data_IF_434775413881
#
_entry.id   IF_434775413881
#
_cell.length_a   1.000
_cell.length_b   1.000
_cell.length_c   1.000
_cell.angle_alpha   90.00
_cell.angle_beta   90.00
_cell.angle_gamma   90.00
#
_symmetry.space_group_name_H-M   'P 1'
#
loop_
_entity.id
_entity.type
_entity.pdbx_description
1 polymer ?
#
# COMPACT_ATOMS: atom_id res chain seq x y z
N UNK A 1 -0.34 8.31 -28.87
CA UNK A 1 -0.97 8.22 -29.96
C UNK A 1 -0.01 7.26 -30.53
N UNK A 2 -1.10 5.86 -31.15
CA UNK A 2 -0.45 4.41 -31.64
C UNK A 2 0.66 5.06 -32.93
N UNK A 3 1.72 4.80 -32.87
CA UNK A 3 2.67 5.22 -34.07
C UNK A 3 2.77 4.44 -35.29
N UNK A 4 2.46 3.91 -36.49
CA UNK A 4 2.28 2.87 -36.97
C UNK A 4 3.75 3.16 -38.64
N UNK A 5 3.72 1.91 -38.94
CA UNK A 5 4.67 2.16 -40.27
C UNK A 5 4.13 1.29 -41.41
N UNK A 6 4.63 1.90 -42.02
CA UNK A 6 4.28 1.03 -43.67
C UNK A 6 5.58 0.32 -43.93
N UNK A 7 4.90 -1.18 -44.63
CA UNK A 7 6.22 -2.05 -44.95
C UNK A 7 5.94 -2.76 -46.15
N UNK A 8 6.56 -3.03 -47.05
CA UNK A 8 5.90 -3.67 -48.60
C UNK A 8 6.95 -5.20 -48.33
N UNK A 9 5.19 -6.11 -48.03
CA UNK A 9 5.71 -7.34 -47.66
C UNK A 9 5.86 -7.84 -49.38
N UNK A 10 7.21 -8.91 -49.70
CA UNK A 10 7.13 -9.92 -50.65
C UNK A 10 6.19 -10.07 -51.85
N UNK A 11 4.57 -10.86 -51.06
CA UNK A 11 3.88 -10.93 -52.03
C UNK A 11 2.46 -10.20 -51.65
N UNK A 12 2.42 -9.95 -50.80
CA UNK A 12 1.31 -9.27 -50.45
C UNK A 12 1.16 -7.53 -50.63
N UNK A 13 2.33 -6.89 -50.80
CA UNK A 13 1.92 -5.60 -50.99
C UNK A 13 2.34 -4.68 -49.57
N UNK A 14 1.64 -3.77 -49.39
CA UNK A 14 1.86 -2.82 -48.72
C UNK A 14 1.18 -2.83 -47.43
N UNK A 15 1.51 -3.11 -46.39
CA UNK A 15 0.84 -3.76 -44.88
C UNK A 15 1.09 -2.21 -43.79
N UNK A 16 0.27 -1.74 -43.05
CA UNK A 16 0.25 -1.07 -41.69
C UNK A 16 0.64 -1.74 -40.34
N UNK A 17 2.01 -1.68 -40.01
CA UNK A 17 2.12 -2.45 -39.15
C UNK A 17 2.03 -1.55 -37.48
N UNK A 18 2.05 -1.51 -36.32
CA UNK A 18 2.15 -1.13 -35.18
C UNK A 18 3.84 -0.89 -35.16
N UNK A 19 4.55 0.33 -34.59
CA UNK A 19 5.72 0.78 -34.85
C UNK A 19 6.55 0.03 -33.15
N UNK A 20 5.60 -0.81 -32.38
CA UNK A 20 6.29 -1.45 -31.47
C UNK A 20 5.03 -2.18 -30.77
N UNK A 21 5.77 -3.62 -30.41
CA UNK A 21 5.08 -4.85 -29.66
C UNK A 21 5.12 -4.33 -28.15
N UNK A 22 3.83 -4.23 -27.57
CA UNK A 22 3.53 -4.01 -26.49
C UNK A 22 3.91 -5.04 -25.36
N UNK A 23 4.81 -5.33 -23.82
CA UNK A 23 4.99 -5.63 -23.28
C UNK A 23 3.70 -6.57 -23.02
N UNK A 24 2.71 -6.53 -22.57
CA UNK A 24 1.63 -7.27 -22.44
C UNK A 24 1.36 -8.54 -23.89
N UNK A 25 1.36 -7.94 -25.04
CA UNK A 25 1.19 -8.96 -26.03
C UNK A 25 2.80 -9.85 -26.28
N UNK A 26 3.92 -10.04 -25.54
CA UNK A 26 4.62 -10.51 -25.48
C UNK A 26 4.87 -11.36 -24.16
N UNK A 27 3.78 -10.99 -23.22
CA UNK A 27 3.51 -11.81 -21.72
C UNK A 27 2.51 -13.18 -22.40
N UNK A 28 1.08 -12.39 -23.24
CA UNK A 28 0.35 -13.37 -23.79
C UNK A 28 1.06 -14.48 -24.86
N UNK A 29 2.06 -13.79 -25.28
CA UNK A 29 2.39 -15.17 -26.41
C UNK A 29 3.24 -16.02 -25.25
N UNK A 30 3.96 -16.00 -24.68
CA UNK A 30 4.73 -15.94 -23.89
C UNK A 30 3.71 -17.29 -22.76
N UNK A 31 2.84 -16.81 -22.48
CA UNK A 31 1.95 -17.92 -21.40
C UNK A 31 1.16 -19.01 -22.36
N UNK A 32 1.68 -18.52 -23.87
CA UNK A 32 0.83 -19.53 -25.01
C UNK A 32 1.83 -20.43 -25.67
N UNK A 33 2.58 -19.82 -25.91
CA UNK A 33 3.98 -20.64 -27.35
C UNK A 33 4.10 -22.17 -26.49
N UNK A 34 4.31 -22.32 -25.70
CA UNK A 34 4.53 -23.74 -25.02
C UNK A 34 3.12 -24.69 -25.16
N UNK A 35 2.04 -24.54 -25.28
CA UNK A 35 1.13 -25.02 -25.63
C UNK A 35 0.25 -25.06 -26.97
N UNK A 36 1.08 -23.83 -28.11
CA UNK A 36 0.77 -23.92 -29.30
C UNK A 36 1.72 -22.96 -29.73
N UNK A 37 2.98 -23.20 -30.35
CA UNK A 37 3.61 -21.95 -30.90
C UNK A 37 3.55 -21.49 -32.24
N UNK A 38 2.61 -21.63 -32.83
CA UNK A 38 1.61 -21.79 -33.94
C UNK A 38 0.72 -20.61 -33.54
N UNK A 39 -0.15 -20.84 -32.59
CA UNK A 39 -1.25 -19.87 -32.66
C UNK A 39 -0.76 -18.75 -31.83
N UNK A 40 0.15 -18.85 -31.07
CA UNK A 40 0.94 -17.67 -30.01
C UNK A 40 1.19 -16.87 -30.80
N UNK A 41 2.13 -17.43 -31.94
CA UNK A 41 2.90 -16.19 -33.54
C UNK A 41 1.81 -15.53 -33.96
N UNK A 42 0.61 -16.34 -34.60
CA UNK A 42 -0.07 -15.73 -35.57
C UNK A 42 -0.88 -14.77 -34.28
N UNK A 43 -1.01 -15.14 -33.05
CA UNK A 43 -1.79 -13.95 -32.24
C UNK A 43 -0.89 -12.50 -32.21
N UNK A 44 0.39 -12.69 -32.11
CA UNK A 44 1.05 -11.55 -31.90
C UNK A 44 1.21 -11.21 -32.93
N UNK A 45 1.55 -11.45 -34.07
CA UNK A 45 1.29 -11.08 -35.56
C UNK A 45 0.10 -9.63 -36.10
N UNK A 46 -0.89 -11.08 -35.55
CA UNK A 46 -2.51 -10.32 -36.06
C UNK A 46 -2.87 -9.12 -35.06
N UNK A 47 -2.23 -9.02 -33.53
CA UNK A 47 -1.77 -8.41 -32.68
C UNK A 47 -1.71 -6.59 -32.79
N UNK A 48 -0.26 -7.08 -33.97
CA UNK A 48 0.78 -5.64 -34.41
C UNK A 48 0.14 -5.22 -35.54
N UNK A 49 -0.36 -5.99 -36.50
CA UNK A 49 -0.80 -5.34 -37.94
C UNK A 49 -2.50 -5.19 -37.91
N UNK A 50 -2.66 -4.29 -38.83
CA UNK A 50 -3.74 -3.75 -39.06
C UNK A 50 -4.88 -5.00 -40.11
N UNK A 51 -4.27 -5.66 -40.36
CA UNK A 51 -4.78 -6.55 -41.78
C UNK A 51 -5.36 -7.61 -40.82
N UNK A 52 -6.95 -7.56 -41.44
CA UNK A 52 -7.69 -8.87 -41.24
C UNK A 52 -7.61 -10.18 -42.07
N UNK A 53 -6.15 -10.01 -43.02
CA UNK A 53 -5.71 -11.11 -44.09
C UNK A 53 -4.68 -11.96 -43.77
N UNK A 54 -4.18 -11.82 -42.46
CA UNK A 54 -3.17 -12.77 -42.37
C UNK A 54 -3.20 -14.21 -42.68
N UNK A 55 -4.54 -14.73 -42.68
CA UNK A 55 -4.33 -16.04 -43.35
C UNK A 55 -4.24 -16.41 -44.97
N UNK A 56 -4.05 -15.12 -45.44
CA UNK A 56 -3.75 -15.19 -47.19
C UNK A 56 -2.43 -14.99 -47.31
N UNK A 57 -1.15 -14.91 -46.00
CA UNK A 57 0.18 -14.35 -46.49
C UNK A 57 1.17 -15.65 -46.55
N UNK A 58 1.94 -15.28 -47.68
CA UNK A 58 2.79 -16.61 -47.80
C UNK A 58 3.65 -16.89 -46.82
N UNK A 59 4.38 -17.86 -46.96
CA UNK A 59 5.87 -18.55 -45.82
C UNK A 59 6.42 -17.30 -45.97
N UNK A 60 7.17 -16.56 -47.16
CA UNK A 60 7.79 -15.26 -47.03
C UNK A 60 7.31 -14.03 -46.14
N UNK A 61 6.20 -13.91 -46.79
CA UNK A 61 5.37 -12.70 -45.67
C UNK A 61 5.72 -13.26 -44.55
N UNK A 62 5.26 -14.44 -44.31
CA UNK A 62 5.23 -14.64 -42.33
C UNK A 62 6.31 -14.48 -42.08
N UNK A 63 7.45 -15.09 -42.49
CA UNK A 63 8.78 -14.73 -42.51
C UNK A 63 9.43 -13.59 -42.37
N UNK A 64 9.20 -13.06 -43.19
CA UNK A 64 9.13 -11.21 -43.06
C UNK A 64 8.88 -10.59 -42.05
N UNK A 65 7.99 -10.62 -41.67
CA UNK A 65 7.10 -10.63 -40.29
C UNK A 65 7.80 -10.86 -39.31
N UNK A 66 8.19 -12.07 -39.03
CA UNK A 66 8.65 -12.73 -38.47
C UNK A 66 10.10 -12.69 -37.89
N UNK A 67 10.77 -11.88 -38.72
CA UNK A 67 12.01 -11.23 -38.81
C UNK A 67 11.75 -10.18 -38.33
N UNK A 68 10.97 -9.31 -38.89
CA UNK A 68 10.65 -7.62 -38.01
C UNK A 68 10.66 -7.69 -36.68
N UNK A 69 9.72 -8.75 -36.03
CA UNK A 69 9.30 -8.92 -35.20
C UNK A 69 10.63 -9.14 -34.16
N UNK A 70 11.43 -10.01 -34.69
CA UNK A 70 12.79 -10.51 -34.70
C UNK A 70 13.78 -9.75 -33.71
N UNK A 71 13.97 -8.56 -35.11
CA UNK A 71 14.68 -7.25 -35.03
C UNK A 71 14.47 -6.13 -33.49
N UNK A 72 13.20 -6.43 -33.45
CA UNK A 72 12.49 -5.30 -32.42
C UNK A 72 13.21 -6.04 -31.24
N UNK A 73 12.55 -7.10 -31.04
CA UNK A 73 13.00 -7.86 -30.10
C UNK A 73 14.58 -7.76 -29.87
N UNK A 74 15.49 -7.93 -30.82
CA UNK A 74 17.11 -7.94 -30.48
C UNK A 74 17.30 -9.23 -30.53
N UNK A 75 16.47 -10.76 -31.16
CA UNK A 75 16.50 -11.88 -31.30
C UNK A 75 16.88 -12.28 -32.80
N UNK A 76 17.23 -11.52 -33.63
CA UNK A 76 16.89 -11.27 -35.18
C UNK A 76 18.01 -12.44 -35.41
N UNK A 77 19.06 -12.30 -34.95
CA UNK A 77 20.47 -13.25 -35.33
C UNK A 77 19.96 -14.85 -34.96
N UNK A 78 19.53 -15.23 -33.38
CA UNK A 78 18.82 -16.65 -33.57
C UNK A 78 17.46 -16.90 -34.24
N UNK A 79 17.02 -15.90 -34.95
CA UNK A 79 15.60 -16.42 -35.47
C UNK A 79 16.21 -16.88 -36.74
N UNK A 80 17.10 -15.83 -37.35
CA UNK A 80 17.82 -15.98 -39.24
C UNK A 80 18.41 -17.69 -38.32
N UNK A 81 19.13 -17.91 -37.67
CA UNK A 81 20.00 -19.36 -37.67
C UNK A 81 18.75 -20.35 -37.74
N UNK A 82 18.14 -20.11 -36.83
CA UNK A 82 16.75 -21.08 -36.44
C UNK A 82 16.01 -21.30 -37.53
N UNK A 83 15.10 -20.42 -38.55
CA UNK A 83 15.10 -20.29 -39.78
C UNK A 83 15.65 -21.15 -40.84
N UNK A 84 17.36 -20.82 -40.84
CA UNK A 84 17.99 -21.46 -42.37
C UNK A 84 18.36 -22.68 -41.62
N UNK A 85 18.07 -23.36 -40.60
CA UNK A 85 18.30 -24.91 -40.17
C UNK A 85 16.43 -25.52 -40.59
N UNK A 86 15.74 -24.94 -40.96
CA UNK A 86 14.48 -25.67 -41.77
C UNK A 86 13.37 -25.44 -40.92
N UNK A 87 13.44 -24.49 -39.17
CA UNK A 87 12.51 -24.11 -38.74
C UNK A 87 11.15 -23.42 -39.44
N UNK A 88 10.19 -23.83 -39.21
CA UNK A 88 9.11 -23.00 -39.85
C UNK A 88 8.73 -21.75 -39.05
N UNK A 89 8.66 -20.39 -39.30
CA UNK A 89 8.78 -18.89 -39.00
C UNK A 89 8.47 -19.20 -37.16
N UNK A 90 7.16 -19.32 -36.80
CA UNK A 90 6.51 -19.79 -35.55
C UNK A 90 8.10 -20.44 -34.77
N UNK A 91 8.23 -21.21 -35.22
CA UNK A 91 9.33 -22.63 -34.17
C UNK A 91 10.51 -21.76 -34.08
N UNK A 92 11.33 -21.04 -35.28
CA UNK A 92 12.18 -19.89 -35.16
C UNK A 92 12.08 -18.99 -34.15
N UNK A 93 10.89 -18.12 -34.38
CA UNK A 93 10.87 -17.38 -33.43
C UNK A 93 10.37 -17.65 -32.00
N UNK A 94 9.70 -18.54 -31.74
CA UNK A 94 9.58 -19.38 -30.06
C UNK A 94 11.00 -19.54 -29.80
N UNK A 95 12.20 -20.68 -30.69
CA UNK A 95 13.42 -20.90 -30.27
C UNK A 95 14.07 -19.49 -29.91
N UNK A 96 14.34 -18.35 -30.59
CA UNK A 96 14.76 -16.78 -30.64
C UNK A 96 14.54 -16.39 -29.74
N UNK A 97 13.31 -16.59 -28.84
CA UNK A 97 12.18 -15.83 -28.04
C UNK A 97 13.03 -15.91 -26.54
N UNK A 98 12.97 -17.95 -26.72
CA UNK A 98 13.59 -18.31 -25.40
C UNK A 98 14.58 -18.09 -25.12
N UNK A 99 15.84 -17.51 -26.31
CA UNK A 99 17.06 -17.20 -25.58
C UNK A 99 17.36 -15.83 -25.87
N UNK A 100 16.23 -15.20 -25.71
CA UNK A 100 16.11 -13.40 -25.65
C UNK A 100 16.24 -12.98 -24.02
N UNK A 101 16.88 -11.80 -23.53
CA UNK A 101 16.76 -11.11 -22.23
C UNK A 101 16.01 -11.33 -21.63
N UNK A 102 14.83 -11.05 -22.81
CA UNK A 102 13.27 -10.67 -22.22
C UNK A 102 12.43 -12.24 -21.87
N UNK A 103 13.17 -13.18 -22.15
CA UNK A 103 12.28 -14.44 -21.84
C UNK A 103 12.53 -14.57 -20.54
N UNK A 104 14.11 -14.61 -20.58
CA UNK A 104 14.90 -14.90 -19.26
C UNK A 104 14.31 -13.99 -17.69
N UNK A 105 14.19 -12.52 -18.23
CA UNK A 105 13.33 -11.76 -17.08
C UNK A 105 12.29 -11.74 -16.77
N UNK A 106 11.14 -12.52 -17.60
CA UNK A 106 9.67 -12.49 -17.37
C UNK A 106 9.84 -14.50 -16.83
N UNK A 107 10.65 -15.01 -17.02
CA UNK A 107 11.05 -16.18 -16.45
C UNK A 107 11.10 -15.54 -14.54
N UNK A 108 12.11 -14.99 -14.27
CA UNK A 108 13.03 -14.65 -13.56
C UNK A 108 11.97 -14.13 -12.69
N UNK A 109 10.67 -13.09 -13.37
CA UNK A 109 9.86 -12.32 -12.58
C UNK A 109 8.44 -13.24 -11.93
N UNK A 110 8.38 -14.01 -13.39
CA UNK A 110 7.39 -15.66 -12.85
C UNK A 110 7.77 -16.22 -11.56
N UNK A 111 8.59 -16.46 -11.69
CA UNK A 111 9.89 -17.41 -10.10
C UNK A 111 9.72 -16.57 -8.93
N UNK A 112 9.86 -15.30 -9.19
CA UNK A 112 10.07 -14.56 -7.78
C UNK A 112 8.35 -14.38 -7.17
N UNK A 113 7.49 -14.03 -9.02
CA UNK A 113 6.35 -14.27 -8.31
C UNK A 113 5.60 -15.53 -7.67
N UNK A 114 5.86 -16.52 -8.16
CA UNK A 114 5.19 -18.11 -7.88
C UNK A 114 5.88 -18.29 -6.21
N UNK A 115 7.70 -17.91 -6.18
CA UNK A 115 8.06 -18.11 -4.86
C UNK A 115 7.79 -17.42 -4.07
N UNK A 116 7.17 -15.80 -4.08
CA UNK A 116 6.61 -15.02 -2.86
C UNK A 116 5.32 -15.31 -3.00
N UNK A 117 4.48 -15.80 -4.14
CA UNK A 117 3.02 -16.65 -3.73
C UNK A 117 2.80 -17.66 -2.05
N UNK A 118 4.19 -18.55 -2.34
CA UNK A 118 4.09 -19.68 -1.43
C UNK A 118 4.95 -19.67 -0.30
N UNK A 119 5.79 -18.72 -0.50
CA UNK A 119 6.48 -17.49 0.68
C UNK A 119 4.93 -16.60 1.47
N UNK A 120 4.12 -16.56 0.86
CA UNK A 120 3.13 -15.21 1.41
C UNK A 120 2.32 -16.30 2.42
N UNK A 121 1.73 -17.66 1.41
CA UNK A 121 1.39 -18.93 2.03
C UNK A 121 2.04 -19.27 3.42
N UNK A 122 3.36 -19.61 3.09
CA UNK A 122 3.72 -19.53 4.41
C UNK A 122 4.09 -18.79 5.50
N UNK A 123 4.07 -17.52 5.19
CA UNK A 123 4.65 -16.33 6.11
C UNK A 123 3.16 -16.16 6.54
N UNK A 124 2.41 -16.41 6.35
CA UNK A 124 0.41 -16.47 6.34
C UNK A 124 0.67 -17.59 7.68
N UNK A 125 0.73 -18.95 7.00
CA UNK A 125 0.87 -19.67 8.47
C UNK A 125 1.74 -19.41 9.51
N UNK A 126 2.87 -18.74 9.51
CA UNK A 126 3.69 -18.25 10.24
C UNK A 126 3.36 -17.29 11.37
N UNK A 127 2.80 -16.17 10.77
CA UNK A 127 2.00 -15.12 10.75
C UNK A 127 0.42 -15.33 11.98
N UNK A 128 -0.13 -16.82 11.77
CA UNK A 128 -1.45 -16.83 12.64
C UNK A 128 -1.05 -17.10 13.86
N UNK A 129 -0.40 -17.60 14.39
CA UNK A 129 0.45 -17.47 16.25
C UNK A 129 0.82 -16.24 16.64
N UNK A 130 1.76 -15.77 15.99
CA UNK A 130 2.11 -13.75 16.05
C UNK A 130 0.81 -13.01 16.31
N UNK A 131 -0.46 -12.96 15.25
CA UNK A 131 -1.23 -12.41 15.54
C UNK A 131 -2.09 -12.44 16.45
N UNK A 132 -2.19 -14.10 17.03
CA UNK A 132 -2.88 -14.44 18.13
C UNK A 132 -1.99 -13.56 19.72
N UNK A 133 -0.84 -13.17 19.63
CA UNK A 133 -0.06 -12.74 20.33
C UNK A 133 0.00 -10.79 20.51
N UNK A 134 -0.45 -10.57 18.96
CA UNK A 134 -0.54 -8.95 19.23
C UNK A 134 -1.88 -8.68 19.50
N UNK A 135 -2.77 -9.53 19.30
CA UNK A 135 -4.12 -9.62 19.84
C UNK A 135 -4.17 -9.82 21.39
N UNK A 136 -3.39 -10.43 21.68
CA UNK A 136 -3.47 -10.66 23.58
C UNK A 136 -2.62 -9.80 24.24
N UNK A 137 -1.53 -8.80 22.91
CA UNK A 137 -0.78 -7.58 23.52
C UNK A 137 -1.94 -6.29 23.64
N UNK A 138 -2.70 -6.75 22.45
CA UNK A 138 -3.67 -4.88 22.39
C UNK A 138 -5.33 -5.31 23.76
N UNK A 139 -4.86 -6.79 23.85
CA UNK A 139 -6.41 -6.89 25.13
C UNK A 139 -5.48 -6.93 26.63
N UNK A 140 -4.25 -6.79 26.46
CA UNK A 140 -3.22 -6.66 28.03
C UNK A 140 -2.86 -5.27 27.97
N UNK A 141 -2.79 -4.46 27.19
CA UNK A 141 -2.72 -2.77 26.73
C UNK A 141 -3.71 -2.00 26.80
N UNK A 142 -4.77 -2.81 26.42
CA UNK A 142 -6.10 -1.96 26.63
C UNK A 142 -6.75 -1.83 28.58
N UNK A 143 -7.24 -2.21 29.32
CA UNK A 143 -6.98 -1.71 30.79
C UNK A 143 -6.06 -1.05 31.03
N UNK A 144 -4.96 -0.76 30.79
CA UNK A 144 -4.09 -0.21 31.31
C UNK A 144 -4.25 1.34 31.05
N UNK A 145 -4.82 1.40 29.54
CA UNK A 145 -4.99 3.06 28.73
C UNK A 145 -6.50 2.86 29.60
N UNK A 146 -7.24 2.34 29.71
CA UNK A 146 -8.88 2.67 30.38
C UNK A 146 -8.83 3.17 31.33
N UNK A 147 -7.21 2.84 32.38
CA UNK A 147 -6.88 2.98 33.61
C UNK A 147 -6.46 4.37 33.74
N UNK A 148 -5.72 4.94 32.43
CA UNK A 148 -5.40 6.45 32.11
C UNK A 148 -6.66 7.36 31.72
N UNK A 149 -7.82 6.50 31.74
CA UNK A 149 -8.55 7.44 31.22
C UNK A 149 -9.80 7.13 32.65
N UNK A 150 -9.58 6.48 33.52
CA UNK A 150 -10.47 6.48 34.84
C UNK A 150 -10.58 7.64 35.66
N UNK A 151 -9.04 7.99 35.73
CA UNK A 151 -8.71 9.26 36.70
C UNK A 151 -9.54 10.36 36.40
N UNK A 152 -10.50 10.71 36.57
CA UNK A 152 -11.59 11.76 36.18
C UNK A 152 -10.97 13.03 36.51
N UNK A 153 -10.27 13.47 34.79
CA UNK A 153 -10.26 14.72 34.78
C UNK A 153 -11.21 15.48 33.12
N UNK A 154 -11.94 15.13 32.87
CA UNK A 154 -12.81 15.80 31.75
C UNK A 154 -14.04 15.90 32.27
N UNK A 155 -14.66 17.03 31.89
CA UNK A 155 -14.81 17.56 30.54
C UNK A 155 -14.74 19.41 31.05
N UNK A 156 -14.37 19.86 29.69
CA UNK A 156 -13.77 21.32 29.23
C UNK A 156 -12.10 21.52 29.23
N UNK A 157 -12.08 21.81 28.10
CA UNK A 157 -10.61 21.91 27.63
C UNK A 157 -9.19 21.03 26.86
N UNK A 158 -9.77 20.47 25.89
CA UNK A 158 -8.76 19.47 25.34
C UNK A 158 -8.01 20.40 24.31
N UNK A 159 -7.92 21.76 24.93
CA UNK A 159 -6.83 22.46 23.89
C UNK A 159 -6.01 23.19 25.03
N UNK A 160 -6.40 23.71 26.05
CA UNK A 160 -5.30 24.19 27.02
C UNK A 160 -4.08 23.05 27.77
N UNK A 161 -4.91 21.80 27.88
CA UNK A 161 -3.72 21.45 28.72
C UNK A 161 -2.41 20.94 27.85
N UNK A 162 -2.93 20.83 26.84
CA UNK A 162 -1.22 20.61 25.71
C UNK A 162 -0.85 21.64 25.81
N UNK A 163 -1.07 22.77 25.58
CA UNK A 163 -0.47 23.81 25.99
C UNK A 163 -0.40 24.72 27.07
N UNK A 164 -0.52 23.80 28.66
CA UNK A 164 0.24 24.19 29.42
C UNK A 164 1.48 22.94 29.73
N UNK A 165 1.36 21.73 29.18
CA UNK A 165 2.46 21.06 29.03
C UNK A 165 3.76 21.59 28.15
N UNK A 166 3.20 22.44 27.36
CA UNK A 166 4.70 23.04 26.79
C UNK A 166 5.29 24.25 27.66
N UNK A 167 4.50 24.73 28.27
CA UNK A 167 5.26 25.85 29.54
C UNK A 167 6.22 25.22 30.37
N UNK A 168 7.26 25.86 30.66
CA UNK A 168 8.17 25.55 31.80
C UNK A 168 7.77 25.20 32.51
N UNK A 169 6.48 26.08 33.27
CA UNK A 169 5.87 26.57 34.52
C UNK A 169 4.94 25.14 34.89
N UNK A 170 4.63 24.13 34.16
CA UNK A 170 4.04 23.17 34.74
C UNK A 170 3.98 21.72 35.25
N UNK A 171 5.96 21.94 34.98
CA UNK A 171 6.65 21.25 35.50
C UNK A 171 7.08 21.87 37.19
N UNK A 172 7.32 23.01 37.06
CA UNK A 172 7.15 23.45 38.67
C UNK A 172 5.93 23.78 39.60
N UNK A 173 4.99 23.89 38.17
CA UNK A 173 3.60 23.87 39.46
C UNK A 173 3.21 22.28 40.25
N UNK A 174 3.51 21.04 39.33
CA UNK A 174 4.03 20.23 39.72
C UNK A 174 4.68 19.73 40.54
N UNK A 175 5.85 20.12 40.66
CA UNK A 175 7.18 20.21 41.60
C UNK A 175 6.30 20.71 43.08
N UNK A 176 5.96 21.95 43.15
CA UNK A 176 5.46 23.30 44.04
C UNK A 176 4.55 22.04 44.83
N UNK A 177 3.27 21.49 43.87
CA UNK A 177 2.83 20.83 44.44
C UNK A 177 2.84 19.82 45.46
N UNK A 178 3.54 19.14 44.98
CA UNK A 178 4.86 18.07 45.32
C UNK A 178 4.95 18.26 46.80
N UNK A 179 5.80 19.26 47.02
CA UNK A 179 6.59 20.45 47.79
C UNK A 179 5.15 20.95 48.95
N UNK A 180 4.31 21.42 48.45
CA UNK A 180 3.04 21.65 49.29
C UNK A 180 2.16 20.81 50.13
N UNK A 181 2.48 19.67 49.25
CA UNK A 181 1.33 18.42 49.92
C UNK A 181 2.49 17.35 50.65
N UNK A 182 3.38 17.77 51.15
CA UNK A 182 4.25 16.94 51.86
C UNK A 182 3.98 17.45 53.22
N UNK A 183 2.53 17.58 53.41
CA UNK A 183 1.83 17.30 55.04
C UNK A 183 1.93 15.76 55.46
N UNK A 184 2.15 14.92 55.08
CA UNK A 184 2.25 13.47 55.68
C UNK A 184 3.61 12.95 55.87
N UNK A 185 4.44 13.76 56.40
CA UNK A 185 5.24 13.42 57.28
C UNK A 185 6.02 14.51 58.52
N UNK A 186 6.43 13.99 59.61
CA UNK A 186 6.23 15.09 60.40
C UNK A 186 7.47 16.16 60.43
N UNK A 187 7.43 17.47 60.73
CA UNK A 187 8.16 18.48 60.28
C UNK A 187 9.16 18.34 61.36
N UNK A 188 9.81 17.41 61.95
CA UNK A 188 10.73 17.54 63.16
C UNK A 188 12.03 16.23 62.69
N UNK A 189 12.62 16.42 61.26
CA UNK A 189 13.93 16.04 61.17
C UNK A 189 14.44 16.96 60.37
N UNK A 190 15.70 17.03 61.03
CA UNK A 190 16.62 18.06 60.94
C UNK A 190 16.67 18.57 59.53
N UNK A 191 17.29 19.97 59.22
CA UNK A 191 17.40 21.08 58.28
C UNK A 191 18.44 20.06 57.14
N UNK A 192 19.42 19.31 58.24
CA UNK A 192 20.52 18.54 57.12
C UNK A 192 20.33 17.58 56.50
N UNK A 193 18.77 17.24 55.80
CA UNK A 193 17.85 15.91 55.35
C UNK A 193 17.40 16.91 53.76
N UNK A 194 17.29 18.16 53.35
CA UNK A 194 16.40 18.64 52.50
C UNK A 194 17.62 18.44 51.20
N UNK A 195 18.70 18.52 51.24
CA UNK A 195 20.14 18.70 50.65
C UNK A 195 19.57 17.35 49.67
N UNK A 196 20.41 16.02 50.47
CA UNK A 196 19.92 14.62 50.19
C UNK A 196 18.76 14.14 49.09
N UNK A 197 17.96 15.19 49.55
CA UNK A 197 16.48 14.73 48.96
C UNK A 197 16.69 15.15 47.32
N UNK A 198 17.16 16.59 47.32
CA UNK A 198 17.40 17.51 45.89
C UNK A 198 18.17 16.20 45.08
N UNK A 199 19.71 16.30 45.33
CA UNK A 199 20.38 14.98 44.78
C UNK A 199 19.86 13.75 44.71
N UNK A 200 19.26 13.25 45.32
CA UNK A 200 18.18 11.48 45.33
C UNK A 200 16.91 11.94 44.09
N UNK A 201 15.99 12.80 43.86
CA UNK A 201 15.43 13.42 42.91
C UNK A 201 16.43 13.74 41.85
N UNK A 202 17.49 14.33 41.57
CA UNK A 202 18.31 14.40 40.07
C UNK A 202 18.65 13.25 39.58
N UNK A 203 19.60 12.51 40.87
CA UNK A 203 19.99 11.37 40.50
C UNK A 203 18.78 10.25 39.82
N UNK A 204 17.68 10.13 40.51
CA UNK A 204 16.69 9.46 39.90
C UNK A 204 16.06 9.68 38.98
N UNK A 205 16.19 10.56 37.97
CA UNK A 205 15.78 11.39 36.91
C UNK A 205 16.94 11.34 35.75
N UNK A 206 18.02 11.50 36.40
CA UNK A 206 19.13 11.04 35.25
C UNK A 206 19.15 9.48 35.10
N UNK A 207 19.16 8.82 35.77
CA UNK A 207 18.97 7.33 35.87
C UNK A 207 17.54 6.72 35.13
N UNK A 208 16.33 7.31 35.24
CA UNK A 208 15.28 6.87 34.32
C UNK A 208 15.43 7.53 33.15
N UNK A 209 16.48 8.88 32.87
CA UNK A 209 16.35 9.29 31.47
C UNK A 209 17.38 8.21 31.06
N UNK A 210 18.42 7.75 31.37
CA UNK A 210 19.30 6.97 31.03
C UNK A 210 18.94 5.57 30.48
N UNK A 211 18.27 5.07 31.69
CA UNK A 211 17.51 3.40 31.20
C UNK A 211 16.60 3.36 29.35
N UNK A 212 15.59 4.49 29.57
CA UNK A 212 15.05 5.07 28.66
C UNK A 212 16.03 4.99 27.40
N UNK A 213 16.89 5.80 27.20
CA UNK A 213 17.90 6.05 26.38
C UNK A 213 18.43 4.06 25.79
N UNK A 214 18.62 3.94 27.29
CA UNK A 214 19.10 2.05 26.84
C UNK A 214 18.07 1.52 26.15
N UNK A 215 16.99 1.58 26.61
CA UNK A 215 15.62 0.59 26.43
C UNK A 215 15.89 0.87 24.47
N UNK A 216 15.31 2.28 24.06
CA UNK A 216 15.37 2.61 22.73
C UNK A 216 16.13 2.59 22.49
N UNK A 217 17.97 2.50 22.52
CA UNK A 217 19.22 1.72 21.86
C UNK A 217 18.83 0.52 21.44
N UNK A 218 17.84 -0.37 22.43
CA UNK A 218 18.14 -1.48 22.57
C UNK A 218 17.17 -2.19 20.99
N UNK A 219 16.22 -1.31 21.04
CA UNK A 219 14.97 -1.63 20.28
C UNK A 219 15.27 -1.43 18.66
N UNK A 220 15.95 -0.02 19.01
CA UNK A 220 16.32 0.58 17.27
C UNK A 220 16.61 -0.52 15.98
N UNK A 221 17.97 -0.78 16.72
CA UNK A 221 18.35 -1.54 15.48
C UNK A 221 17.59 -3.15 14.85
N UNK A 222 17.13 -3.30 15.66
CA UNK A 222 15.35 -4.36 15.22
C UNK A 222 14.69 -4.05 14.55
N UNK A 223 14.39 -2.41 14.78
CA UNK A 223 13.36 -1.91 13.87
C UNK A 223 13.89 -1.43 12.70
N UNK A 224 15.23 -1.06 12.76
CA UNK A 224 16.30 -0.42 11.33
C UNK A 224 16.02 -1.47 10.79
N UNK A 225 16.94 -2.96 10.84
CA UNK A 225 17.08 -4.00 10.49
C UNK A 225 15.28 -4.88 9.48
N UNK A 226 14.24 -4.43 10.33
CA UNK A 226 13.16 -4.98 10.02
C UNK A 226 12.61 -4.07 8.80
N UNK A 227 12.63 -2.67 9.06
CA UNK A 227 12.16 -2.04 8.28
C UNK A 227 13.02 -2.23 6.65
N UNK A 228 13.99 -2.11 6.49
CA UNK A 228 14.67 -2.24 5.22
C UNK A 228 15.17 -0.81 4.66
N UNK A 229 15.65 0.40 5.61
CA UNK A 229 15.34 1.55 5.00
C UNK A 229 16.36 1.73 4.83
N UNK A 230 16.59 2.94 3.37
CA UNK A 230 17.58 2.71 2.55
C UNK A 230 18.96 4.03 4.24
N UNK A 231 19.62 3.57 3.76
CA UNK A 231 20.96 3.87 4.38
C UNK A 231 21.06 5.49 4.44
N UNK A 232 20.39 6.26 3.43
CA UNK A 232 21.02 7.57 3.25
C UNK A 232 20.21 8.92 4.12
N UNK A 233 19.21 8.41 4.53
CA UNK A 233 17.96 9.05 4.94
C UNK A 233 17.98 9.01 6.89
N UNK A 234 18.77 7.95 7.26
CA UNK A 234 18.79 7.55 8.57
C UNK A 234 20.37 8.48 9.42
N UNK A 235 21.13 8.82 8.28
CA UNK A 235 22.72 8.84 8.96
C UNK A 235 22.20 10.30 9.82
N UNK A 236 21.64 11.31 9.68
CA UNK A 236 21.42 12.32 10.64
C UNK A 236 21.00 11.67 12.21
N UNK A 237 19.80 11.53 12.24
CA UNK A 237 18.55 10.88 13.24
C UNK A 237 19.72 9.53 14.25
N UNK A 238 20.42 8.90 13.45
CA UNK A 238 21.49 7.66 14.09
C UNK A 238 22.74 8.80 14.33
N UNK A 239 23.00 9.57 14.22
CA UNK A 239 24.38 11.04 14.21
C UNK A 239 23.76 11.23 15.47
N UNK A 240 22.58 11.69 15.56
CA UNK A 240 22.20 13.16 16.70
C UNK A 240 21.69 11.78 18.19
N UNK A 241 21.00 10.58 17.93
CA UNK A 241 21.18 10.00 19.04
C UNK A 241 22.12 8.88 19.48
N UNK A 242 23.15 8.95 18.51
CA UNK A 242 24.48 8.69 19.28
C UNK A 242 25.34 9.35 19.87
N UNK A 243 25.19 10.69 19.34
CA UNK A 243 25.73 11.96 19.78
C UNK A 243 24.71 12.09 21.53
N UNK A 244 23.20 12.08 21.68
CA UNK A 244 22.86 12.03 22.70
C UNK A 244 22.86 11.34 23.95
N UNK A 245 23.11 10.19 23.57
CA UNK A 245 23.85 9.00 24.29
C UNK A 245 25.41 9.29 24.76
N UNK A 246 25.94 9.59 24.07
CA UNK A 246 27.91 10.22 24.26
C UNK A 246 27.88 11.05 25.90
N UNK A 247 26.82 12.35 24.78
CA UNK A 247 26.82 13.54 26.29
C UNK A 247 25.99 12.94 27.38
N UNK A 248 25.11 12.34 27.38
CA UNK A 248 24.77 11.61 28.75
C UNK A 248 25.46 10.98 29.48
N UNK A 249 26.29 9.78 28.82
CA UNK A 249 27.73 9.21 29.45
C UNK A 249 28.39 10.28 29.93
N UNK A 250 29.07 11.25 29.22
CA UNK A 250 29.96 12.23 29.74
C UNK A 250 29.72 13.04 30.94
N UNK A 251 28.31 13.25 30.58
CA UNK A 251 27.81 14.15 31.91
C UNK A 251 27.37 12.85 33.54
N UNK A 252 27.32 12.14 33.25
CA UNK A 252 27.32 10.95 34.30
C UNK A 252 28.51 10.71 34.71
N UNK A 253 29.71 10.85 34.29
CA UNK A 253 30.84 10.67 34.17
C UNK A 253 31.61 11.81 35.26
N UNK A 254 31.51 12.81 34.47
CA UNK A 254 31.65 14.28 35.62
C UNK A 254 30.92 14.62 36.39
N UNK A 255 29.77 14.26 36.64
CA UNK A 255 28.93 14.16 37.80
C UNK A 255 29.35 13.84 39.12
N UNK A 256 29.82 11.79 38.72
CA UNK A 256 30.98 11.49 40.14
C UNK A 256 31.87 11.82 40.22
N UNK A 257 32.43 12.79 39.50
CA UNK A 257 34.23 13.31 39.91
C UNK A 257 33.75 14.59 41.22
N UNK A 258 32.85 15.20 41.18
CA UNK A 258 32.66 16.44 41.81
C UNK A 258 31.98 16.30 43.40
N UNK A 259 31.53 14.61 43.87
CA UNK A 259 31.24 13.75 45.31
C UNK A 259 32.08 13.69 45.84
N UNK A 260 33.48 14.12 45.80
CA UNK A 260 34.88 13.76 46.68
C UNK A 260 34.47 14.92 47.60
N UNK A 261 34.38 14.31 49.31
CA UNK A 261 34.28 15.72 50.72
C UNK A 261 35.81 15.08 51.06
N UNK A 262 36.28 16.31 50.68
CA UNK A 262 37.88 16.75 51.65
C UNK A 262 37.60 17.55 52.63
N UNK A 263 38.09 16.59 53.85
CA UNK A 263 37.71 16.64 55.22
C UNK A 263 39.57 17.85 55.76
N UNK A 264 38.89 19.21 55.22
CA UNK A 264 39.88 19.94 56.45
C UNK A 264 39.59 20.95 56.78
N UNK A 265 39.28 21.61 58.03
CA UNK A 265 38.64 22.32 58.99
C UNK A 265 39.68 22.86 59.44
N UNK A 266 39.54 24.29 58.64
CA UNK A 266 39.76 25.51 59.64
C UNK A 266 39.39 27.14 59.01
N UNK A 267 38.22 27.82 59.44
CA UNK A 267 38.15 29.00 59.47
C UNK A 267 37.76 29.54 57.59
N UNK A 268 37.44 28.42 56.53
CA UNK A 268 36.40 29.26 55.19
C UNK A 268 34.96 28.70 54.85
N UNK A 269 34.57 28.49 56.28
CA UNK A 269 32.81 28.06 55.42
C UNK A 269 32.01 29.11 54.94
N UNK A 270 32.69 30.26 54.93
CA UNK A 270 32.01 31.67 54.17
C UNK A 270 32.13 31.17 52.54
N UNK A 271 33.42 30.88 52.25
CA UNK A 271 33.39 30.62 50.64
C UNK A 271 33.10 29.27 50.36
N UNK A 272 33.36 28.31 51.32
CA UNK A 272 32.44 26.97 50.97
C UNK A 272 31.28 26.93 50.64
N UNK A 273 30.47 27.79 51.35
CA UNK A 273 28.72 27.34 51.02
C UNK A 273 28.66 28.41 49.74
N UNK A 274 29.24 29.36 49.48
CA UNK A 274 29.21 30.02 48.31
C UNK A 274 29.33 29.24 46.75
N UNK A 275 30.80 28.84 47.43
CA UNK A 275 31.52 28.20 45.77
C UNK A 275 30.57 26.40 45.68
N UNK A 276 29.77 26.29 47.06
CA UNK A 276 28.83 25.14 46.91
C UNK A 276 27.41 25.16 46.31
N UNK A 277 26.82 26.39 46.48
CA UNK A 277 25.78 27.25 45.77
C UNK A 277 25.86 27.09 44.68
N UNK A 278 26.83 27.94 44.12
CA UNK A 278 27.24 28.01 43.10
C UNK A 278 27.54 26.73 41.96
N UNK A 279 28.62 25.75 42.35
CA UNK A 279 28.34 24.35 41.41
C UNK A 279 27.08 23.90 41.63
N UNK A 280 26.31 24.17 42.88
CA UNK A 280 25.05 23.23 42.71
C UNK A 280 24.19 23.59 41.79
N UNK A 281 24.36 25.08 41.31
CA UNK A 281 23.23 26.08 40.39
C UNK A 281 23.68 25.41 38.86
N UNK A 282 25.22 25.38 38.85
CA UNK A 282 25.58 25.19 37.12
C UNK A 282 25.08 23.86 37.28
N UNK A 283 25.33 22.97 37.99
CA UNK A 283 25.02 21.53 38.00
C UNK A 283 23.34 21.02 37.79
N UNK A 284 22.49 22.28 38.14
CA UNK A 284 21.25 22.54 38.17
C UNK A 284 20.49 22.61 36.42
N UNK A 285 21.23 23.70 36.59
CA UNK A 285 21.14 24.49 34.75
C UNK A 285 21.56 23.82 34.23
N UNK A 286 22.78 22.97 34.22
CA UNK A 286 23.16 22.07 33.18
C UNK A 286 22.07 20.55 33.20
N UNK A 287 21.93 19.97 34.40
CA UNK A 287 20.73 18.94 33.95
C UNK A 287 19.64 19.43 33.57
N UNK A 288 19.03 20.66 33.67
CA UNK A 288 17.42 21.06 33.06
C UNK A 288 17.90 21.14 31.21
N UNK A 289 19.20 21.93 31.12
CA UNK A 289 19.67 21.59 29.92
C UNK A 289 19.62 20.60 29.10
N UNK A 290 20.14 19.67 30.13
CA UNK A 290 20.46 18.31 29.10
C UNK A 290 19.05 17.65 28.83
N UNK A 291 17.90 17.71 30.23
CA UNK A 291 16.50 17.19 30.22
C UNK A 291 16.00 17.51 28.72
N UNK A 292 15.76 19.13 28.79
CA UNK A 292 15.36 19.59 27.81
C UNK A 292 16.01 19.12 26.39
N UNK A 293 16.57 19.01 26.32
CA UNK A 293 17.75 18.50 25.16
C UNK A 293 16.63 16.70 24.36
N UNK A 294 16.99 16.36 25.34
CA UNK A 294 16.74 14.67 25.11
C UNK A 294 15.32 14.41 25.29
N UNK A 295 14.42 15.46 25.54
CA UNK A 295 13.01 15.16 25.55
C UNK A 295 12.43 15.59 24.15
N UNK A 296 13.25 16.71 23.92
CA UNK A 296 13.38 17.42 22.28
C UNK A 296 13.49 16.47 21.52
N UNK A 297 14.70 15.99 21.27
CA UNK A 297 15.15 14.77 20.57
C UNK A 297 14.30 13.49 20.29
N UNK A 298 13.30 13.09 21.75
CA UNK A 298 12.42 12.31 22.32
C UNK A 298 11.38 12.08 20.91
N UNK A 299 10.92 13.72 21.16
CA UNK A 299 9.74 14.18 20.46
C UNK A 299 9.74 14.21 19.28
N UNK A 300 11.18 14.41 18.44
CA UNK A 300 11.79 14.44 16.93
C UNK A 300 11.31 13.36 16.36
N UNK A 301 12.50 12.25 17.40
CA UNK A 301 12.48 10.76 16.84
C UNK A 301 10.95 10.20 16.79
N UNK A 302 9.80 9.96 17.49
CA UNK A 302 8.95 9.86 17.68
C UNK A 302 8.16 10.69 16.82
N UNK A 303 7.97 11.47 16.56
CA UNK A 303 7.35 12.09 15.33
C UNK A 303 8.05 11.48 14.11
N UNK A 304 8.92 11.12 13.48
CA UNK A 304 9.71 10.48 12.99
C UNK A 304 8.86 9.40 12.40
N UNK A 305 9.31 8.47 13.38
CA UNK A 305 9.40 6.71 13.46
C UNK A 305 7.22 6.54 13.41
N UNK A 306 6.32 7.90 13.94
CA UNK A 306 5.15 7.42 13.74
C UNK A 306 4.98 8.19 12.04
N UNK A 307 5.48 8.59 11.48
CA UNK A 307 5.05 9.40 10.09
C UNK A 307 5.53 7.73 9.31
N UNK A 308 7.08 6.93 9.80
CA UNK A 308 7.44 6.11 8.76
C UNK A 308 6.17 4.69 9.55
N UNK A 309 5.86 4.50 10.73
CA UNK A 309 5.41 3.75 10.39
C UNK A 309 3.78 3.85 10.04
N UNK A 310 2.95 4.78 9.91
CA UNK A 310 2.07 5.06 8.97
C UNK A 310 1.99 5.47 7.42
N UNK A 311 3.58 5.23 7.14
CA UNK A 311 3.73 5.86 5.90
C UNK A 311 3.68 4.45 5.27
N UNK A 312 4.75 2.98 5.56
CA UNK A 312 4.75 2.12 5.71
C UNK A 312 4.46 0.99 6.06
N UNK A 313 3.96 0.55 6.96
CA UNK A 313 3.51 -0.30 7.72
C UNK A 313 2.23 -0.30 7.86
N UNK A 314 1.59 1.00 8.02
CA UNK A 314 0.33 0.83 7.76
C UNK A 314 -0.91 0.31 6.50
N UNK A 315 -0.15 0.63 5.42
CA UNK A 315 -0.29 0.02 3.94
C UNK A 315 -0.37 -1.44 4.23
N UNK A 316 1.09 -2.29 4.11
CA UNK A 316 0.89 -3.32 4.67
C UNK A 316 0.40 -3.88 5.42
N UNK A 317 -0.12 -3.41 6.38
CA UNK A 317 -1.20 -3.96 7.59
C UNK A 317 -3.05 -4.19 6.89
N UNK A 318 -2.94 -2.62 5.88
CA UNK A 318 -4.49 -3.48 5.62
C UNK A 318 -4.11 -4.38 4.54
N UNK A 319 -3.20 -3.91 3.50
CA UNK A 319 -2.95 -5.02 2.58
C UNK A 319 -3.31 -6.51 3.31
N UNK A 320 -2.35 -6.70 4.21
CA UNK A 320 -2.53 -8.34 4.79
C UNK A 320 -3.91 -8.51 5.74
N UNK A 321 -5.02 -7.60 6.34
CA UNK A 321 -6.14 -7.37 6.96
C UNK A 321 -6.77 -7.90 5.37
N UNK A 322 -6.95 -7.30 4.58
CA UNK A 322 -7.48 -7.21 3.45
C UNK A 322 -7.49 -8.84 2.54
N UNK A 323 -6.05 -9.71 2.74
CA UNK A 323 -5.93 -10.82 2.47
C UNK A 323 -6.05 -12.11 3.31
N UNK A 324 -6.56 -11.87 4.50
CA UNK A 324 -7.00 -12.26 5.61
C UNK A 324 -8.45 -12.51 5.74
N UNK A 325 -8.90 -11.33 5.46
CA UNK A 325 -10.21 -11.26 4.88
C UNK A 325 -11.24 -10.63 4.13
N UNK A 326 -10.78 -10.74 2.87
CA UNK A 326 -11.12 -10.28 1.64
C UNK A 326 -12.57 -9.77 1.94
N UNK A 327 -12.68 -8.32 1.06
CA UNK A 327 -14.20 -8.33 1.05
C UNK A 327 -15.27 -8.58 -0.18
N UNK A 328 -16.32 -8.98 0.09
CA UNK A 328 -17.17 -10.05 -0.49
C UNK A 328 -16.73 -8.72 -2.17
N UNK A 329 -16.67 -9.45 -2.99
CA UNK A 329 -17.13 -8.65 -4.55
C UNK A 329 -18.29 -7.93 -4.65
N UNK A 330 -19.06 -8.43 -4.00
CA UNK A 330 -20.52 -7.52 -4.44
C UNK A 330 -20.36 -6.45 -3.36
N UNK A 331 -19.92 -6.32 -2.45
CA UNK A 331 -19.69 -5.22 -1.51
C UNK A 331 -18.65 -4.54 -2.56
N UNK A 332 -17.63 -4.16 -2.64
CA UNK A 332 -16.84 -4.05 -3.88
C UNK A 332 -17.69 -3.29 -5.06
N UNK A 333 -18.27 -4.12 -5.48
CA UNK A 333 -19.52 -3.15 -6.54
C UNK A 333 -20.35 -1.92 -6.46
N UNK A 334 -21.03 -2.57 -4.79
CA UNK A 334 -21.79 -1.71 -3.96
C UNK A 334 -21.67 -0.34 -4.16
N UNK A 335 -20.21 -0.26 -3.18
CA UNK A 335 -19.15 0.78 -2.93
C UNK A 335 -18.88 1.61 -3.77
N UNK A 336 -18.70 0.93 -5.59
CA UNK A 336 -18.62 1.93 -6.41
C UNK A 336 -19.66 1.99 -7.09
N UNK A 337 -20.65 1.64 -6.78
CA UNK A 337 -21.63 2.51 -7.09
C UNK A 337 -22.14 3.47 -6.51
N UNK A 338 -21.95 3.21 -5.07
CA UNK A 338 -22.20 4.51 -4.62
C UNK A 338 -21.15 5.70 -4.57
N UNK A 339 -20.06 4.97 -4.77
CA UNK A 339 -19.10 6.56 -5.60
C UNK A 339 -19.22 7.08 -6.80
N UNK A 340 -19.73 6.59 -7.80
CA UNK A 340 -20.02 6.78 -8.97
C UNK A 340 -21.38 8.08 -9.22
N UNK A 341 -22.39 7.45 -8.36
CA UNK A 341 -23.19 8.19 -8.13
C UNK A 341 -23.41 9.34 -7.26
N UNK A 342 -22.79 9.35 -6.16
CA UNK A 342 -22.35 10.70 -5.77
C UNK A 342 -21.67 11.79 -5.87
N UNK A 343 -20.75 11.10 -6.76
CA UNK A 343 -19.45 12.11 -7.07
C UNK A 343 -18.97 12.15 -8.49
N UNK A 344 -19.79 11.16 -9.60
CA UNK A 344 -19.42 11.01 -10.75
C UNK A 344 -20.01 10.74 -11.83
N UNK A 345 -20.93 10.88 -11.43
CA UNK A 345 -22.50 10.94 -12.56
C UNK A 345 -22.67 11.57 -13.75
N UNK A 346 -22.32 12.83 -13.27
CA UNK A 346 -22.09 13.69 -14.62
C UNK A 346 -21.26 13.75 -15.38
N UNK A 347 -20.22 13.10 -15.17
CA UNK A 347 -19.28 12.44 -16.25
C UNK A 347 -19.90 11.65 -17.27
N UNK A 348 -20.73 10.88 -17.29
CA UNK A 348 -21.63 10.00 -18.43
C UNK A 348 -22.61 10.88 -19.21
N UNK A 349 -22.33 12.27 -19.37
CA UNK A 349 -23.68 13.12 -19.75
C UNK A 349 -22.40 13.78 -20.33
N UNK A 350 -22.65 14.58 -21.49
CA UNK A 350 -21.90 15.45 -22.57
C UNK A 350 -22.82 16.91 -21.50
N UNK A 351 -21.85 17.88 -21.17
CA UNK A 351 -22.28 19.13 -20.12
C UNK A 351 -23.51 19.75 -20.91
N UNK A 352 -24.56 20.24 -20.77
CA UNK A 352 -25.26 21.39 -21.30
C UNK A 352 -26.42 20.37 -22.37
N UNK A 353 -26.16 19.28 -22.73
CA UNK A 353 -27.29 18.62 -23.15
C UNK A 353 -27.70 16.98 -22.44
N UNK A 354 -28.90 16.94 -22.77
CA UNK A 354 -29.55 15.61 -22.52
C UNK A 354 -29.21 14.27 -23.29
N UNK A 355 -28.16 14.43 -23.51
CA UNK A 355 -27.59 13.26 -24.49
C UNK A 355 -26.00 12.63 -23.68
N UNK A 356 -26.06 11.52 -23.52
CA UNK A 356 -25.08 10.27 -22.68
C UNK A 356 -23.73 10.97 -23.39
N UNK A 357 -22.11 10.76 -22.59
CA UNK A 357 -20.93 10.71 -23.81
C UNK A 357 -21.20 9.21 -25.18
N UNK A 358 -20.14 9.54 -25.81
CA UNK A 358 -19.98 8.57 -26.55
C UNK A 358 -19.29 7.07 -25.74
N UNK A 359 -19.82 6.25 -26.23
CA UNK A 359 -19.45 5.10 -25.71
C UNK A 359 -19.74 5.18 -24.36
N UNK A 360 -20.75 4.75 -23.38
CA UNK A 360 -20.56 4.89 -22.44
C UNK A 360 -20.57 3.76 -21.45
N UNK A 361 -20.84 2.40 -22.08
CA UNK A 361 -20.18 1.10 -21.55
C UNK A 361 -18.59 1.13 -21.20
N UNK A 362 -18.11 1.66 -22.05
CA UNK A 362 -16.99 1.24 -22.80
C UNK A 362 -15.80 2.74 -21.23
N UNK A 363 -16.84 3.44 -21.03
CA UNK A 363 -15.66 4.67 -20.26
C UNK A 363 -16.90 3.88 -18.64
N UNK A 364 -17.88 3.38 -18.26
CA UNK A 364 -17.79 2.42 -17.21
C UNK A 364 -17.04 1.38 -17.08
N UNK A 365 -16.82 0.71 -18.09
CA UNK A 365 -15.43 -0.32 -17.78
C UNK A 365 -14.19 0.42 -17.14
N UNK A 366 -13.85 1.52 -17.82
CA UNK A 366 -12.74 2.32 -17.67
C UNK A 366 -12.90 1.92 -16.16
N UNK A 367 -13.19 2.90 -15.70
CA UNK A 367 -14.12 3.58 -14.31
C UNK A 367 -13.79 2.59 -13.37
N UNK A 368 -14.77 1.17 -13.59
CA UNK A 368 -14.74 0.25 -12.88
C UNK A 368 -13.52 -0.30 -12.55
N UNK A 369 -12.68 -0.30 -13.58
CA UNK A 369 -11.29 -0.72 -13.51
C UNK A 369 -10.25 -0.21 -12.68
N UNK A 370 -10.37 0.95 -12.91
CA UNK A 370 -9.90 1.98 -12.38
C UNK A 370 -10.09 2.04 -10.84
N UNK A 371 -10.93 1.77 -10.54
CA UNK A 371 -11.83 1.80 -8.82
C UNK A 371 -11.37 0.35 -8.73
N UNK A 372 -11.69 -0.62 -8.89
CA UNK A 372 -11.07 -1.94 -8.95
C UNK A 372 -9.80 -2.22 -8.25
N UNK A 373 -8.89 -1.28 -9.12
CA UNK A 373 -7.17 -1.33 -9.35
C UNK A 373 -6.90 -0.37 -8.00
N UNK A 374 -7.56 0.50 -7.89
CA UNK A 374 -7.50 1.79 -6.80
C UNK A 374 -7.62 1.04 -5.41
N UNK A 375 -8.78 0.09 -5.10
CA UNK A 375 -9.21 0.01 -4.15
C UNK A 375 -8.50 -1.59 -3.67
N UNK A 376 -8.02 -2.37 -4.35
CA UNK A 376 -7.81 -3.58 -3.96
C UNK A 376 -5.92 -3.79 -4.17
N UNK A 377 -5.51 -2.47 -5.00
CA UNK A 377 -4.23 -2.45 -5.27
C UNK A 377 -3.89 -3.61 -6.53
N UNK A 378 -2.78 -4.02 -6.35
CA UNK A 378 -1.65 -5.13 -7.09
C UNK A 378 -2.39 -6.62 -6.99
N UNK A 379 -3.48 -6.74 -6.21
CA UNK A 379 -3.96 -8.15 -5.62
C UNK A 379 -5.13 -8.66 -6.56
N UNK A 380 -5.67 -7.61 -7.24
CA UNK A 380 -6.64 -7.63 -7.92
C UNK A 380 -6.06 -7.75 -9.80
N UNK A 381 -6.32 -8.48 -10.73
CA UNK A 381 -6.24 -8.28 -12.43
C UNK A 381 -7.92 -8.27 -12.37
N UNK A 382 -7.37 -6.85 -13.37
CA UNK A 382 -9.14 -6.87 -14.09
C UNK A 382 -8.61 -6.63 -15.29
N UNK A 383 -9.38 -7.67 -16.52
CA UNK A 383 -9.21 -7.97 -17.62
C UNK A 383 -10.64 -7.08 -18.33
N UNK A 384 -10.57 -6.18 -19.38
CA UNK A 384 -11.82 -5.92 -20.16
C UNK A 384 -11.43 -6.74 -21.31
N UNK A 385 -13.00 -7.01 -21.89
CA UNK A 385 -13.37 -7.40 -23.06
C UNK A 385 -12.59 -9.14 -23.13
N UNK A 386 -12.73 -9.75 -21.92
CA UNK A 386 -11.97 -10.60 -22.05
C UNK A 386 -12.65 -12.09 -22.66
N UNK A 387 -12.31 -12.57 -23.71
CA UNK A 387 -12.71 -13.28 -24.42
C UNK A 387 -12.84 -14.99 -23.73
N UNK A 388 -14.52 -15.06 -23.14
CA UNK A 388 -14.97 -15.72 -22.39
C UNK A 388 -15.82 -17.07 -23.50
N UNK A 389 -15.43 -18.07 -24.03
CA UNK A 389 -16.42 -18.80 -24.39
C UNK A 389 -16.37 -18.39 -26.11
N UNK A 390 -18.21 -17.94 -27.05
CA UNK A 390 -17.90 -17.52 -28.11
C UNK A 390 -17.76 -15.98 -28.24
N UNK A 391 -17.94 -15.42 -26.54
CA UNK A 391 -17.72 -14.24 -26.98
C UNK A 391 -16.84 -13.17 -25.71
N UNK A 392 -16.86 -11.94 -25.45
CA UNK A 392 -16.02 -11.07 -24.60
C UNK A 392 -17.30 -10.89 -23.33
N UNK A 393 -16.54 -11.07 -22.05
CA UNK A 393 -17.00 -10.01 -20.71
C UNK A 393 -16.39 -8.97 -20.72
N UNK A 394 -17.43 -8.27 -20.25
CA UNK A 394 -16.55 -6.74 -20.59
C UNK A 394 -15.34 -6.50 -19.17
N UNK A 395 -16.06 -7.13 -18.39
CA UNK A 395 -14.88 -6.90 -17.18
C UNK A 395 -14.68 -8.42 -16.13
N UNK A 396 -13.43 -8.98 -16.41
CA UNK A 396 -13.08 -10.19 -16.03
C UNK A 396 -12.40 -9.70 -14.66
N UNK A 397 -12.81 -10.05 -13.24
CA UNK A 397 -12.09 -9.08 -12.19
C UNK A 397 -11.32 -10.81 -11.30
N UNK A 398 -10.00 -10.79 -11.76
CA UNK A 398 -9.51 -12.41 -10.54
C UNK A 398 -9.22 -11.78 -9.33
N UNK A 399 -9.75 -11.53 -7.85
CA UNK A 399 -9.23 -11.19 -6.66
C UNK A 399 -8.77 -12.40 -5.84
N UNK A 400 -7.70 -12.44 -6.33
CA UNK A 400 -6.95 -13.47 -4.68
C UNK A 400 -7.24 -15.27 -5.72
N UNK A 401 -7.10 -14.89 -6.73
CA UNK A 401 -7.74 -16.37 -7.52
C UNK A 401 -9.11 -16.84 -7.48
N UNK A 402 -9.75 -15.82 -7.04
CA UNK A 402 -11.08 -16.26 -7.48
C UNK A 402 -11.56 -15.33 -8.46
N UNK A 403 -11.99 -15.86 -9.58
CA UNK A 403 -12.38 -14.96 -11.04
C UNK A 403 -13.87 -14.31 -10.35
N UNK A 404 -14.39 -13.01 -11.26
CA UNK A 404 -15.75 -12.72 -11.12
C UNK A 404 -16.11 -12.12 -12.59
N UNK A 405 -17.05 -12.57 -13.04
CA UNK A 405 -17.61 -12.01 -14.58
C UNK A 405 -18.75 -10.78 -14.17
N UNK A 406 -18.05 -10.13 -14.58
CA UNK A 406 -19.39 -8.73 -14.67
C UNK A 406 -19.45 -8.32 -15.76
N UNK A 407 -20.55 -8.02 -16.44
CA UNK A 407 -21.30 -7.67 -17.64
C UNK A 407 -22.08 -6.18 -17.07
N UNK A 408 -21.98 -5.24 -17.98
CA UNK A 408 -21.96 -3.81 -17.58
C UNK A 408 -23.11 -3.50 -18.92
N UNK A 409 -24.28 -2.07 -18.74
CA UNK A 409 -25.27 -2.26 -19.54
C UNK A 409 -25.73 -1.18 -19.11
N UNK A 410 -26.08 0.07 -19.78
CA UNK A 410 -26.55 1.39 -19.73
C UNK A 410 -28.11 1.55 -19.85
N UNK A 411 -28.80 1.94 -19.06
CA UNK A 411 -29.86 2.34 -19.27
C UNK A 411 -30.80 3.29 -19.21
N UNK A 412 -31.49 4.14 -20.05
CA UNK A 412 -31.84 5.72 -20.32
C UNK A 412 -31.32 6.15 -21.78
N UNK A 413 -31.23 7.69 -21.81
CA UNK A 413 -30.61 8.05 -23.39
C UNK A 413 -31.56 7.53 -24.14
N UNK A 414 -31.34 6.42 -25.19
CA UNK A 414 -31.90 5.59 -25.98
C UNK A 414 -31.41 4.03 -25.61
N UNK A 415 -31.09 3.62 -24.64
CA UNK A 415 -31.07 1.95 -24.23
C UNK A 415 -32.04 2.19 -23.24
N UNK A 416 -32.90 0.36 -23.57
CA UNK A 416 -34.32 0.49 -23.07
C UNK A 416 -33.56 -0.55 -21.73
N UNK A 417 -34.85 -1.00 -20.86
CA UNK A 417 -34.35 -1.71 -20.15
C UNK A 417 -34.48 -3.43 -20.63
N UNK A 418 -34.88 -3.58 -21.64
CA UNK A 418 -35.10 -4.86 -22.56
C UNK A 418 -33.06 -4.91 -23.15
N UNK A 419 -32.33 -4.01 -22.96
CA UNK A 419 -30.97 -4.10 -23.49
C UNK A 419 -30.32 -4.48 -21.91
N UNK A 420 -30.22 -4.11 -20.72
CA UNK A 420 -30.21 -4.44 -19.66
C UNK A 420 -30.17 -5.78 -19.30
N UNK A 421 -31.66 -6.57 -19.72
CA UNK A 421 -31.99 -8.13 -19.70
C UNK A 421 -31.51 -9.04 -20.80
N UNK A 422 -30.65 -8.39 -21.81
CA UNK A 422 -30.00 -9.12 -22.75
C UNK A 422 -28.75 -9.37 -21.65
N UNK A 423 -27.79 -8.41 -20.90
CA UNK A 423 -26.93 -8.95 -20.14
C UNK A 423 -27.14 -10.60 -19.01
N UNK A 424 -28.35 -10.50 -18.59
CA UNK A 424 -28.69 -11.82 -17.96
C UNK A 424 -27.98 -13.12 -18.87
N UNK A 425 -28.98 -12.97 -19.90
CA UNK A 425 -28.55 -14.37 -21.33
C UNK A 425 -27.15 -14.20 -21.43
N UNK A 426 -26.38 -12.84 -21.53
CA UNK A 426 -25.04 -13.30 -21.59
C UNK A 426 -24.47 -13.63 -20.66
N UNK A 427 -24.51 -13.36 -19.01
CA UNK A 427 -24.12 -13.98 -18.52
C UNK A 427 -24.34 -15.24 -17.82
N UNK A 428 -25.54 -15.80 -17.90
CA UNK A 428 -25.68 -17.02 -18.11
C UNK A 428 -24.78 -18.08 -18.75
N UNK A 429 -24.82 -17.63 -20.33
CA UNK A 429 -23.95 -18.17 -20.79
C UNK A 429 -22.36 -18.84 -20.90
N UNK A 430 -22.00 -17.25 -20.12
CA UNK A 430 -20.62 -16.88 -19.90
C UNK A 430 -20.61 -18.17 -18.36
N UNK A 431 -21.67 -18.40 -17.85
CA UNK A 431 -21.26 -19.08 -16.08
C UNK A 431 -21.44 -19.92 -17.21
N UNK A 432 -21.99 -21.06 -17.66
CA UNK A 432 -22.39 -22.47 -18.41
C UNK A 432 -21.33 -23.03 -18.86
N UNK A 433 -20.15 -21.63 -19.50
CA UNK A 433 -19.07 -22.01 -20.67
C UNK A 433 -17.65 -21.72 -19.58
N UNK A 434 -17.62 -20.80 -18.41
CA UNK A 434 -16.74 -21.09 -17.68
C UNK A 434 -16.92 -21.81 -16.23
N UNK A 435 -17.76 -22.53 -16.29
CA UNK A 435 -18.26 -23.56 -14.73
C UNK A 435 -18.29 -22.45 -13.50
N UNK A 436 -18.77 -20.89 -13.42
CA UNK A 436 -18.44 -20.03 -12.65
C UNK A 436 -20.00 -19.73 -12.31
N UNK A 437 -20.66 -20.23 -11.05
CA UNK A 437 -21.88 -20.27 -10.19
C UNK A 437 -22.52 -18.89 -9.92
N UNK A 438 -21.23 -17.84 -9.83
CA UNK A 438 -21.49 -16.31 -9.80
C UNK A 438 -21.00 -15.25 -10.85
N UNK A 439 -21.98 -14.42 -11.24
CA UNK A 439 -21.94 -13.36 -12.06
C UNK A 439 -22.22 -12.36 -11.34
N UNK A 440 -22.53 -10.87 -11.95
CA UNK A 440 -22.29 -9.74 -11.80
C UNK A 440 -22.98 -8.76 -12.62
N UNK A 441 -23.98 -8.10 -12.90
CA UNK A 441 -24.69 -7.65 -13.60
C UNK A 441 -24.91 -5.95 -12.94
N UNK A 442 -23.85 -5.29 -13.55
CA UNK A 442 -23.66 -3.63 -13.36
C UNK A 442 -24.23 -2.73 -14.29
N UNK A 443 -25.79 -2.22 -13.85
CA UNK A 443 -26.35 -1.52 -14.45
C UNK A 443 -26.13 -0.26 -14.53
N UNK A 444 -25.67 1.01 -15.38
CA UNK A 444 -26.08 2.46 -14.99
C UNK A 444 -27.08 2.81 -15.60
N UNK A 445 -27.93 3.32 -14.45
CA UNK A 445 -29.43 3.59 -15.20
C UNK A 445 -29.06 5.40 -14.63
N UNK A 446 -29.61 5.60 -16.07
CA UNK A 446 -29.88 7.38 -16.94
C UNK A 446 -31.01 7.49 -17.05
N UNK A 447 -32.05 7.01 -16.45
CA UNK A 447 -33.34 7.56 -16.29
C UNK A 447 -33.82 8.26 -15.66
N UNK A 448 -33.86 9.48 -15.88
CA UNK A 448 -34.40 10.52 -14.86
C UNK A 448 -36.01 10.34 -14.33
N UNK A 449 -36.22 10.05 -14.57
CA UNK A 449 -37.70 9.73 -14.79
C UNK A 449 -37.62 8.13 -13.80
N UNK A 450 -38.32 8.00 -12.42
CA UNK A 450 -38.23 6.34 -12.08
C UNK A 450 -39.34 5.74 -12.53
N UNK A 451 -40.16 6.50 -13.72
CA UNK A 451 -41.59 4.97 -14.74
C UNK A 451 -40.24 3.68 -15.34
N UNK A 452 -40.76 2.83 -15.18
CA UNK A 452 -40.46 1.87 -16.09
C UNK A 452 -40.36 0.62 -15.27
N UNK A 453 -40.11 -0.36 -15.61
CA UNK A 453 -39.57 -1.63 -14.82
C UNK A 453 -38.18 -1.42 -14.34
N UNK A 454 -38.16 -2.11 -12.96
CA UNK A 454 -36.36 -2.49 -13.01
C UNK A 454 -36.53 -2.95 -12.68
N UNK A 455 -34.60 -3.98 -12.43
CA UNK A 455 -34.58 -5.21 -12.47
C UNK A 455 -34.50 -6.01 -11.13
N UNK A 456 -34.80 -6.74 -10.92
CA UNK A 456 -34.42 -7.89 -9.63
C UNK A 456 -32.93 -7.36 -8.80
N UNK A 457 -32.72 -7.46 -8.19
CA UNK A 457 -31.52 -7.66 -7.23
C UNK A 457 -30.31 -8.67 -7.47
N UNK A 458 -31.31 -9.78 -7.58
CA UNK A 458 -30.42 -11.14 -7.99
C UNK A 458 -31.47 -12.57 -8.59
N UNK A 459 -31.24 -12.70 -9.52
CA UNK A 459 -31.84 -14.14 -10.36
C UNK A 459 -31.24 -15.10 -9.91
N UNK A 460 -31.79 -16.09 -9.74
CA UNK A 460 -31.33 -17.50 -9.42
C UNK A 460 -31.56 -18.31 -10.57
N UNK A 461 -30.81 -19.18 -11.40
CA UNK A 461 -30.70 -19.41 -12.76
C UNK A 461 -30.25 -21.43 -12.40
N UNK A 462 -30.80 -22.35 -13.15
CA UNK A 462 -29.68 -22.92 -12.80
C UNK A 462 -28.66 -23.36 -13.13
N UNK A 463 -28.12 -22.97 -13.33
CA UNK A 463 -26.08 -22.95 -13.18
C UNK A 463 -25.32 -21.81 -11.97
N UNK A 464 -26.21 -20.67 -11.77
CA UNK A 464 -25.76 -20.15 -10.11
C UNK A 464 -26.85 -18.76 -10.38
N UNK A 465 -26.25 -17.90 -9.53
CA UNK A 465 -26.39 -16.76 -9.40
C UNK A 465 -26.43 -15.73 -10.09
N UNK A 466 -26.60 -14.74 -10.83
CA UNK A 466 -26.24 -13.53 -11.11
C UNK A 466 -27.00 -12.20 -9.98
N UNK A 467 -25.89 -11.37 -9.58
CA UNK A 467 -26.41 -10.45 -8.70
C UNK A 467 -26.42 -9.16 -9.66
N UNK A 468 -27.24 -8.28 -9.15
CA UNK A 468 -27.53 -7.33 -10.32
C UNK A 468 -27.35 -5.84 -9.06
N UNK A 469 -25.80 -4.75 -9.49
CA UNK A 469 -25.94 -3.58 -8.61
C UNK A 469 -26.62 -2.69 -10.16
N UNK A 470 -27.09 -1.74 -9.06
CA UNK A 470 -27.41 -0.58 -10.06
C UNK A 470 -26.78 0.58 -9.41
N UNK A 471 -26.24 1.46 -10.95
CA UNK A 471 -25.09 2.80 -10.44
C UNK A 471 -26.50 3.84 -11.00
N UNK A 472 -26.93 4.54 -10.35
CA UNK A 472 -27.78 5.61 -10.64
C UNK A 472 -26.86 6.73 -11.16
N UNK A 473 -27.00 7.34 -12.75
CA UNK A 473 -26.17 7.82 -13.23
C UNK A 473 -27.06 9.24 -13.41
N UNK A 474 -28.17 9.45 -12.93
CA UNK A 474 -29.18 10.69 -13.48
C UNK A 474 -30.14 10.97 -12.32
N UNK A 475 -29.69 12.07 -11.86
CA UNK A 475 -30.82 13.06 -11.24
C UNK A 475 -31.55 13.73 -11.34
N UNK A 476 -33.20 14.02 -10.65
CA UNK A 476 -34.19 15.56 -11.51
C UNK A 476 -33.80 16.69 -11.04
#
# INVERSE_FOLDING_TARGET
MEEFKVISLPDFGEVEIRSSTTVGLLFEYESNFERSPHRAFFRLLRSNLLSDSIDSFSIEDINFLGLLLAEELEIAENYKESFQSGAPPHQAFAQAFKKSDFFEHTQRFRDSFFFSSAAMRAIRKQLEPPLGAIKSIQELVQPSLRNFEALHLFPIMESSFLRQLSEPTSAFAWHRKMLEEQTLFPRNLLPEFSDFRLGAAQYTSLQIASSRISEISQVLPSITRGLRLPHETDRPVLESLSQAVAWSAELSLNTGLYFRPTSRADDTESIEDETKAASEAILHESATSSILYVNATVAEVSELVEREVESRIQPLFERIQTLLSPPRFLDLLQQFAQSVTRNHWETFWIPDKSQMIPSPERFAQTILSIFIEGRVGQIAFVGREVRSGPGFVDVLVSFLGTEHLVEIKIVGGNHSIGWAESGLDQLDEYMTTSGKHRAYLLVFDGRRTQRGRNLERSYDLENGTIEVVTVRIAFD
#
